data_IF_563647404860
#
_entry.id   IF_563647404860
#
_cell.length_a   1.000
_cell.length_b   1.000
_cell.length_c   1.000
_cell.angle_alpha   90.00
_cell.angle_beta   90.00
_cell.angle_gamma   90.00
#
_symmetry.space_group_name_H-M   'P 1'
#
loop_
_entity.id
_entity.type
_entity.pdbx_description
1 polymer ?
#
# COMPACT_ATOMS: atom_id res chain seq x y z
N UNK A 1 37.14 -56.57 -23.63
CA UNK A 1 36.85 -56.24 -22.52
C UNK A 1 36.68 -54.93 -23.14
N UNK A 2 35.52 -54.78 -24.23
CA UNK A 2 35.50 -53.27 -25.20
C UNK A 2 34.29 -52.95 -24.39
N UNK A 3 34.39 -51.39 -23.98
CA UNK A 3 33.61 -50.20 -23.58
C UNK A 3 32.53 -49.75 -24.59
N UNK A 4 31.29 -50.24 -25.14
CA UNK A 4 30.88 -49.98 -25.90
C UNK A 4 29.95 -48.44 -25.62
N UNK A 5 30.98 -47.65 -26.52
CA UNK A 5 30.05 -46.25 -26.29
C UNK A 5 28.86 -46.20 -26.51
N UNK A 6 27.92 -46.05 -25.28
CA UNK A 6 26.45 -45.72 -26.10
C UNK A 6 26.41 -44.41 -26.75
N UNK A 7 26.35 -44.18 -27.81
CA UNK A 7 26.62 -42.65 -28.83
C UNK A 7 25.22 -42.53 -28.46
N UNK A 8 24.59 -41.57 -27.51
CA UNK A 8 23.22 -40.91 -27.59
C UNK A 8 23.33 -40.16 -28.98
N UNK A 9 22.31 -40.98 -30.14
CA UNK A 9 21.62 -40.14 -31.03
C UNK A 9 20.86 -39.15 -30.95
N UNK A 10 21.27 -37.75 -29.94
CA UNK A 10 20.48 -36.97 -30.28
C UNK A 10 19.78 -36.49 -31.18
N UNK A 11 18.18 -37.22 -31.28
CA UNK A 11 17.70 -36.75 -32.69
C UNK A 11 17.85 -34.88 -33.36
N UNK A 12 18.05 -35.26 -34.25
CA UNK A 12 18.40 -33.72 -35.20
C UNK A 12 17.13 -32.89 -34.78
N UNK A 13 15.80 -33.63 -34.82
CA UNK A 13 14.80 -32.68 -34.47
C UNK A 13 14.60 -31.88 -33.31
N UNK A 14 15.56 -32.50 -31.79
CA UNK A 14 15.30 -31.80 -30.54
C UNK A 14 15.98 -30.64 -30.78
N UNK A 15 17.37 -30.57 -31.71
CA UNK A 15 17.65 -29.30 -32.29
C UNK A 15 17.31 -27.85 -32.85
N UNK A 16 16.42 -28.62 -33.72
CA UNK A 16 15.74 -27.66 -34.40
C UNK A 16 14.49 -27.49 -33.63
N UNK A 17 13.95 -28.07 -32.89
CA UNK A 17 12.94 -27.47 -31.87
C UNK A 17 13.47 -26.17 -31.14
N UNK A 18 14.73 -26.89 -30.27
CA UNK A 18 15.15 -25.17 -29.49
C UNK A 18 15.87 -24.02 -30.12
N UNK A 19 16.36 -24.36 -31.15
CA UNK A 19 16.97 -23.39 -32.17
C UNK A 19 15.67 -22.81 -32.43
N UNK A 20 14.79 -23.40 -33.15
CA UNK A 20 13.55 -22.36 -32.84
C UNK A 20 12.63 -21.77 -32.11
N UNK A 21 12.48 -21.85 -31.00
CA UNK A 21 12.15 -21.19 -29.73
C UNK A 21 12.89 -20.14 -29.70
N UNK A 22 14.71 -20.52 -29.19
CA UNK A 22 15.36 -18.94 -29.27
C UNK A 22 15.31 -18.32 -30.48
N UNK A 23 14.84 -18.54 -31.84
CA UNK A 23 14.77 -17.98 -32.76
C UNK A 23 13.60 -16.94 -32.60
N UNK A 24 12.41 -17.54 -32.06
CA UNK A 24 11.27 -17.08 -31.82
C UNK A 24 10.64 -16.48 -30.74
N UNK A 25 11.60 -16.39 -29.79
CA UNK A 25 12.23 -15.57 -28.23
C UNK A 25 12.88 -14.20 -28.91
N UNK A 26 13.81 -13.96 -29.93
CA UNK A 26 14.83 -13.24 -30.24
C UNK A 26 13.91 -12.10 -31.21
N UNK A 27 12.75 -13.21 -31.64
CA UNK A 27 11.71 -12.21 -32.74
C UNK A 27 11.05 -11.41 -32.10
N UNK A 28 10.36 -12.04 -31.20
CA UNK A 28 9.51 -11.50 -29.71
C UNK A 28 10.03 -10.34 -28.97
N UNK A 29 11.37 -10.45 -28.33
CA UNK A 29 11.63 -9.12 -27.94
C UNK A 29 12.85 -8.25 -28.74
N UNK A 30 12.89 -8.40 -30.36
CA UNK A 30 12.85 -7.02 -31.07
C UNK A 30 11.52 -6.84 -31.54
N UNK A 31 10.79 -7.18 -31.45
CA UNK A 31 9.42 -6.87 -31.76
C UNK A 31 8.90 -5.89 -30.38
N UNK A 32 9.09 -6.55 -29.02
CA UNK A 32 8.74 -6.01 -28.19
C UNK A 32 9.62 -4.50 -27.52
N UNK A 33 11.02 -4.61 -27.73
CA UNK A 33 11.95 -3.63 -27.90
C UNK A 33 11.52 -2.33 -28.69
N UNK A 34 11.18 -2.82 -30.13
CA UNK A 34 10.44 -2.06 -30.79
C UNK A 34 9.28 -1.32 -30.60
N UNK A 35 8.36 -1.99 -29.98
CA UNK A 35 7.07 -1.45 -29.46
C UNK A 35 7.68 -0.18 -27.91
N UNK A 36 8.45 -1.19 -27.27
CA UNK A 36 8.70 0.00 -26.24
C UNK A 36 9.57 1.49 -26.99
N UNK A 37 10.31 1.38 -27.72
CA UNK A 37 10.74 2.48 -28.28
C UNK A 37 10.22 3.60 -28.72
N UNK A 38 9.10 2.83 -29.36
CA UNK A 38 8.11 3.94 -30.17
C UNK A 38 6.90 4.19 -29.28
N UNK A 39 6.97 3.93 -27.99
CA UNK A 39 5.85 4.14 -26.70
C UNK A 39 4.52 3.61 -27.06
N UNK A 40 4.38 2.41 -28.08
CA UNK A 40 3.39 1.25 -28.06
C UNK A 40 2.79 0.67 -27.21
N UNK A 41 4.29 0.48 -25.98
CA UNK A 41 3.93 -0.86 -25.24
C UNK A 41 3.08 -0.70 -24.08
N UNK A 42 2.80 1.16 -24.02
CA UNK A 42 1.60 1.36 -22.76
C UNK A 42 0.49 0.43 -23.21
N UNK A 43 0.08 0.54 -24.96
CA UNK A 43 -1.60 0.05 -24.97
C UNK A 43 -1.88 -1.06 -24.42
N UNK A 44 -0.94 -2.47 -24.35
CA UNK A 44 -0.51 -3.74 -24.30
C UNK A 44 -0.41 -3.85 -22.78
N UNK A 45 0.15 -2.65 -22.07
CA UNK A 45 -0.11 -2.73 -20.71
C UNK A 45 -0.94 -1.90 -20.06
N UNK A 46 -2.25 -1.08 -20.51
CA UNK A 46 -3.26 -0.93 -20.28
C UNK A 46 -4.08 -1.74 -20.39
N UNK A 47 -3.74 -2.83 -21.78
CA UNK A 47 -5.11 -3.91 -21.55
C UNK A 47 -4.72 -5.13 -20.62
N UNK A 48 -3.35 -5.31 -20.53
CA UNK A 48 -3.49 -6.62 -19.41
C UNK A 48 -3.85 -5.64 -17.84
N UNK A 49 -2.74 -4.99 -17.63
CA UNK A 49 -2.65 -4.13 -15.98
C UNK A 49 -3.59 -3.00 -15.68
N UNK A 50 -4.02 -2.25 -17.18
CA UNK A 50 -4.53 -1.23 -16.92
C UNK A 50 -5.70 -1.38 -15.25
N UNK A 51 -6.46 -2.11 -15.36
CA UNK A 51 -8.01 -2.32 -15.15
C UNK A 51 -7.11 -2.30 -13.47
N UNK A 52 -6.25 -3.32 -13.01
CA UNK A 52 -5.65 -3.16 -12.01
C UNK A 52 -5.24 -1.89 -11.05
N UNK A 53 -4.33 -1.16 -12.02
CA UNK A 53 -3.72 0.06 -11.40
C UNK A 53 -4.71 1.30 -11.59
N UNK A 54 -5.77 1.22 -12.60
CA UNK A 54 -7.01 2.05 -12.15
C UNK A 54 -7.72 1.80 -10.91
N UNK A 55 -7.75 0.73 -10.49
CA UNK A 55 -8.30 0.32 -9.12
C UNK A 55 -7.68 0.49 -8.05
N UNK A 56 -6.38 0.54 -8.08
CA UNK A 56 -5.37 0.98 -7.14
C UNK A 56 -5.55 2.39 -6.96
N UNK A 57 -5.25 2.89 -8.17
CA UNK A 57 -5.20 4.69 -7.93
C UNK A 57 -6.63 5.02 -7.60
N UNK A 58 -7.72 4.79 -7.77
CA UNK A 58 -8.89 5.18 -7.35
C UNK A 58 -8.94 4.52 -5.96
N UNK A 59 -8.44 3.62 -4.96
CA UNK A 59 -8.64 2.89 -3.74
C UNK A 59 -7.23 3.76 -3.42
N UNK A 60 -6.58 4.38 -3.48
CA UNK A 60 -5.37 5.14 -2.95
C UNK A 60 -5.93 6.53 -2.34
N UNK A 61 -6.78 6.89 -3.65
CA UNK A 61 -7.35 8.17 -3.61
C UNK A 61 -8.27 8.56 -2.55
N UNK A 62 -9.19 8.03 -2.45
CA UNK A 62 -10.25 7.65 -1.54
C UNK A 62 -9.13 7.19 -0.13
N UNK A 63 -8.78 6.56 -0.23
CA UNK A 63 -7.87 6.44 1.42
C UNK A 63 -6.99 7.88 1.49
N UNK A 64 -6.96 8.27 1.11
CA UNK A 64 -5.79 9.60 0.57
C UNK A 64 -6.92 10.51 1.29
N UNK A 65 -8.06 11.41 0.41
CA UNK A 65 -9.21 11.95 1.01
C UNK A 65 -9.21 11.70 2.09
N UNK A 66 -10.24 10.53 2.51
CA UNK A 66 -10.30 10.29 3.82
C UNK A 66 -9.37 10.57 5.44
N UNK A 67 -8.17 10.48 4.81
CA UNK A 67 -6.69 10.59 5.97
C UNK A 67 -6.95 12.11 6.10
N UNK A 68 -6.99 12.89 4.79
CA UNK A 68 -7.05 14.47 4.80
C UNK A 68 -7.82 15.00 5.79
N UNK A 69 -9.19 14.12 5.32
CA UNK A 69 -10.18 15.10 6.29
C UNK A 69 -10.38 14.22 8.34
N UNK A 70 -9.52 13.31 8.30
CA UNK A 70 -9.10 12.92 9.70
C UNK A 70 -8.63 13.53 10.22
N UNK A 71 -6.89 13.93 9.56
CA UNK A 71 -6.36 15.16 9.62
C UNK A 71 -7.00 16.31 9.77
N UNK A 72 -7.48 16.71 9.21
CA UNK A 72 -8.49 18.24 9.07
C UNK A 72 -9.17 18.05 10.97
N UNK A 73 -10.23 17.05 10.74
CA UNK A 73 -10.77 16.46 12.24
C UNK A 73 -10.14 16.62 13.58
N UNK A 74 -9.21 15.97 13.58
CA UNK A 74 -8.09 16.24 14.54
C UNK A 74 -7.57 17.51 14.75
N UNK A 75 -7.09 18.48 14.01
CA UNK A 75 -6.48 19.18 13.85
C UNK A 75 -7.66 20.48 14.34
N UNK A 76 -8.38 20.23 14.33
CA UNK A 76 -9.80 21.16 14.61
C UNK A 76 -9.68 21.24 15.98
N UNK A 77 -10.12 19.69 15.98
CA UNK A 77 -10.19 19.45 18.35
C UNK A 77 -8.91 19.64 18.89
N UNK A 78 -7.90 19.51 18.09
CA UNK A 78 -6.73 19.80 18.61
C UNK A 78 -6.02 21.53 19.26
N UNK A 79 -6.43 22.49 18.30
CA UNK A 79 -6.46 23.67 18.40
C UNK A 79 -7.56 24.08 19.17
N UNK A 80 -8.98 23.44 19.28
CA UNK A 80 -10.49 24.19 20.36
C UNK A 80 -9.90 23.31 21.52
N UNK A 81 -9.05 22.56 21.33
CA UNK A 81 -8.48 22.27 22.94
C UNK A 81 -7.95 22.48 23.96
N UNK A 82 -6.20 23.63 22.67
CA UNK A 82 -5.34 24.35 23.12
C UNK A 82 -6.17 25.77 23.54
N UNK A 83 -6.62 26.24 22.43
CA UNK A 83 -7.55 27.60 23.05
C UNK A 83 -8.31 27.13 24.39
N UNK A 84 -9.25 26.56 25.11
CA UNK A 84 -9.42 25.66 26.02
C UNK A 84 -8.64 25.75 26.66
N UNK A 85 -7.18 25.39 26.92
CA UNK A 85 -5.88 25.18 27.83
C UNK A 85 -5.16 26.54 28.10
N UNK A 86 -5.22 27.45 27.49
CA UNK A 86 -4.48 29.01 27.25
C UNK A 86 -5.25 30.06 27.58
N UNK A 87 -6.48 30.09 27.67
CA UNK A 87 -6.99 31.38 27.71
C UNK A 87 -7.78 31.54 29.11
N UNK A 88 -7.83 32.87 28.97
CA UNK A 88 -8.41 33.32 30.07
C UNK A 88 -9.93 32.78 30.61
N UNK A 89 -10.36 32.31 29.75
CA UNK A 89 -11.53 30.84 29.89
C UNK A 89 -11.57 30.06 30.47
N UNK A 90 -10.08 29.17 30.10
CA UNK A 90 -9.73 27.98 31.16
C UNK A 90 -9.08 28.61 32.23
N UNK A 91 -8.62 29.24 32.57
CA UNK A 91 -8.40 29.67 34.06
C UNK A 91 -9.51 29.58 34.64
N UNK A 92 -10.59 30.60 34.22
CA UNK A 92 -12.02 30.58 34.89
C UNK A 92 -12.16 28.52 35.09
N UNK A 93 -12.85 28.45 33.83
CA UNK A 93 -12.69 26.61 33.70
C UNK A 93 -12.08 25.79 34.60
N UNK A 94 -10.63 25.97 34.70
CA UNK A 94 -10.46 25.19 35.58
C UNK A 94 -10.93 25.28 37.43
N UNK A 95 -10.41 27.19 37.34
CA UNK A 95 -10.97 27.60 38.72
C UNK A 95 -12.89 27.02 38.90
N UNK A 96 -13.41 27.20 38.19
CA UNK A 96 -14.85 26.76 38.57
C UNK A 96 -15.19 24.97 38.13
N UNK A 97 -14.57 24.41 37.68
CA UNK A 97 -14.64 23.13 37.13
C UNK A 97 -13.15 22.51 37.57
N UNK A 98 -13.14 22.14 38.55
CA UNK A 98 -12.24 21.51 39.61
C UNK A 98 -11.18 20.47 38.73
N UNK A 99 -9.94 20.88 39.45
CA UNK A 99 -8.77 20.01 38.81
C UNK A 99 -8.49 18.67 38.13
N UNK A 100 -9.57 17.90 38.47
CA UNK A 100 -9.49 16.95 38.02
C UNK A 100 -10.74 16.72 35.98
N UNK A 101 -10.97 18.19 35.56
CA UNK A 101 -11.68 18.36 34.17
C UNK A 101 -9.94 19.03 33.36
N UNK A 102 -9.22 19.61 34.17
CA UNK A 102 -8.22 19.87 33.60
C UNK A 102 -7.05 19.23 33.46
N UNK A 103 -7.03 18.11 33.83
CA UNK A 103 -6.07 16.55 33.63
C UNK A 103 -6.90 15.76 32.51
N UNK A 104 -8.64 15.58 32.53
CA UNK A 104 -9.19 15.25 31.16
C UNK A 104 -9.27 15.99 30.12
N UNK A 105 -9.02 17.34 30.07
CA UNK A 105 -9.20 18.38 28.41
C UNK A 105 -7.78 18.00 28.46
N UNK A 106 -6.50 17.90 29.24
CA UNK A 106 -4.99 17.46 28.90
C UNK A 106 -4.70 16.23 28.54
N UNK A 107 -5.51 14.94 28.77
CA UNK A 107 -5.26 13.93 28.38
C UNK A 107 -5.87 13.61 27.19
N UNK A 108 -6.74 14.39 26.58
CA UNK A 108 -8.20 14.42 25.45
C UNK A 108 -7.17 15.00 24.23
N UNK A 109 -6.49 16.29 24.49
CA UNK A 109 -5.59 16.96 23.94
C UNK A 109 -4.20 16.07 23.30
N UNK A 110 -4.02 15.25 24.25
CA UNK A 110 -2.57 14.40 24.17
C UNK A 110 -2.99 13.18 23.27
N UNK A 111 -4.32 12.78 23.44
CA UNK A 111 -4.75 11.66 22.43
C UNK A 111 -4.99 12.50 20.72
N UNK A 112 -5.58 13.42 21.11
CA UNK A 112 -5.73 14.00 19.57
C UNK A 112 -4.95 14.17 18.88
N UNK A 113 -3.75 14.91 19.84
CA UNK A 113 -2.76 14.99 18.89
C UNK A 113 -2.07 13.69 18.66
N UNK A 114 -2.08 12.47 19.44
CA UNK A 114 -1.73 11.42 18.49
C UNK A 114 -2.66 10.91 17.70
N UNK A 115 -3.38 11.38 17.57
CA UNK A 115 -4.11 10.56 16.33
C UNK A 115 -4.15 11.57 15.06
N UNK A 116 -4.01 12.99 15.15
CA UNK A 116 -3.10 13.66 14.41
C UNK A 116 -2.26 13.23 13.80
N UNK A 117 -1.03 12.68 14.22
CA UNK A 117 0.56 12.86 14.36
C UNK A 117 0.29 11.15 13.52
N UNK A 118 -0.59 10.15 13.91
CA UNK A 118 -0.65 9.20 13.51
C UNK A 118 -1.16 9.31 12.31
N UNK A 119 -2.64 9.94 11.90
CA UNK A 119 -3.17 10.37 10.54
C UNK A 119 -2.30 11.28 9.21
N UNK A 120 -1.15 11.92 10.18
CA UNK A 120 -0.30 12.64 9.21
C UNK A 120 0.87 11.51 8.41
N UNK A 121 1.27 10.50 9.36
CA UNK A 121 1.91 9.52 9.22
C UNK A 121 1.59 8.61 7.90
N UNK A 122 0.58 8.44 8.63
CA UNK A 122 -0.33 7.57 7.39
C UNK A 122 -0.66 8.09 6.07
N UNK A 123 -1.45 9.45 6.55
CA UNK A 123 -1.16 10.04 4.64
C UNK A 123 0.25 10.34 4.28
N UNK A 124 1.38 10.21 4.50
CA UNK A 124 2.41 10.31 4.12
C UNK A 124 2.79 8.87 3.73
N UNK A 125 2.69 7.35 4.17
CA UNK A 125 2.86 6.32 3.62
C UNK A 125 2.02 5.97 2.62
N UNK A 126 0.60 6.71 2.87
CA UNK A 126 0.22 6.43 1.38
C UNK A 126 0.50 7.29 0.12
N UNK A 127 1.27 8.50 0.70
CA UNK A 127 1.31 9.22 -0.88
C UNK A 127 2.96 8.19 -1.29
N UNK A 128 3.66 7.54 -0.20
CA UNK A 128 4.78 7.22 -0.75
C UNK A 128 3.93 5.97 -1.61
N UNK A 129 3.41 5.27 -1.21
CA UNK A 129 2.85 3.84 -1.66
C UNK A 129 2.09 4.36 -3.57
N UNK A 130 1.60 5.20 -3.30
CA UNK A 130 0.96 6.33 -4.52
C UNK A 130 1.98 6.41 -5.60
N UNK A 131 3.22 6.69 -5.29
CA UNK A 131 4.39 7.74 -5.44
C UNK A 131 4.64 6.10 -6.44
N UNK A 132 5.58 5.25 -5.62
CA UNK A 132 5.99 3.84 -5.62
C UNK A 132 4.85 3.27 -7.22
N UNK A 133 3.92 3.62 -7.03
CA UNK A 133 3.05 2.71 -7.96
C UNK A 133 3.27 3.31 -9.25
N UNK A 134 2.74 4.72 -9.23
CA UNK A 134 3.16 5.59 -10.25
C UNK A 134 4.64 5.14 -10.93
N UNK A 135 5.13 4.97 -10.66
CA UNK A 135 6.69 4.61 -11.00
C UNK A 135 6.91 3.11 -11.37
N UNK A 136 6.46 2.37 -10.43
CA UNK A 136 6.31 0.67 -11.02
C UNK A 136 5.55 1.00 -12.54
N UNK A 137 4.71 1.75 -12.58
CA UNK A 137 3.62 1.48 -14.03
C UNK A 137 4.24 2.19 -15.07
N UNK A 138 5.11 3.20 -14.86
CA UNK A 138 5.87 3.93 -15.90
C UNK A 138 7.22 2.95 -15.97
N UNK A 139 7.67 2.31 -15.10
CA UNK A 139 8.66 1.36 -15.78
C UNK A 139 8.23 0.16 -15.89
N UNK A 140 6.91 -0.07 -16.29
CA UNK A 140 6.53 -1.58 -16.66
C UNK A 140 6.99 -1.99 -17.64
N UNK A 141 6.64 -0.71 -18.62
CA UNK A 141 7.38 -1.37 -20.44
C UNK A 141 8.42 -1.91 -20.12
N UNK A 142 9.73 -0.81 -19.41
CA UNK A 142 11.18 -1.31 -19.41
C UNK A 142 11.17 -2.52 -18.60
N UNK A 143 10.60 -3.02 -17.24
CA UNK A 143 10.44 -4.16 -16.74
C UNK A 143 10.33 -5.39 -17.63
N UNK A 144 9.24 -5.34 -18.56
CA UNK A 144 8.95 -6.24 -19.34
C UNK A 144 10.15 -7.07 -20.14
N UNK A 145 10.35 -5.50 -20.62
CA UNK A 145 11.66 -5.83 -21.46
C UNK A 145 12.98 -6.66 -20.77
N UNK A 146 13.18 -6.11 -19.77
CA UNK A 146 13.88 -6.75 -19.62
C UNK A 146 13.62 -8.08 -18.28
N UNK A 147 12.16 -8.49 -18.33
CA UNK A 147 11.97 -10.29 -18.21
C UNK A 147 12.42 -10.97 -18.76
N UNK A 148 11.83 -10.51 -20.73
CA UNK A 148 11.73 -11.23 -22.09
C UNK A 148 13.52 -11.23 -22.43
N UNK A 149 14.43 -10.32 -21.50
CA UNK A 149 15.95 -10.79 -21.65
C UNK A 149 16.38 -11.50 -20.45
N UNK A 150 15.85 -11.29 -19.34
CA UNK A 150 15.82 -12.52 -18.47
C UNK A 150 15.82 -14.03 -18.94
N UNK A 151 14.63 -14.04 -19.42
CA UNK A 151 14.14 -15.60 -20.22
C UNK A 151 15.17 -15.52 -21.49
N UNK A 152 15.75 -15.01 -21.94
CA UNK A 152 16.85 -15.03 -23.11
C UNK A 152 18.38 -15.64 -22.49
N UNK A 153 18.34 -14.89 -21.39
CA UNK A 153 19.75 -15.48 -20.76
C UNK A 153 19.47 -16.43 -20.10
N UNK A 154 18.60 -17.32 -20.18
CA UNK A 154 18.58 -18.69 -19.37
C UNK A 154 18.40 -19.64 -20.76
N UNK A 155 17.63 -19.05 -21.66
CA UNK A 155 17.25 -20.37 -22.69
C UNK A 155 18.88 -20.20 -23.27
N UNK A 156 19.61 -19.06 -23.66
CA UNK A 156 20.47 -18.96 -24.46
C UNK A 156 21.75 -20.07 -23.29
N UNK A 157 21.86 -19.69 -22.57
CA UNK A 157 22.49 -20.25 -21.01
C UNK A 157 22.41 -22.16 -21.43
N UNK A 158 21.06 -22.28 -21.33
CA UNK A 158 20.83 -23.41 -21.51
C UNK A 158 21.26 -24.12 -23.29
N UNK A 159 21.19 -23.41 -24.21
CA UNK A 159 20.78 -24.40 -25.73
C UNK A 159 22.86 -23.89 -25.64
N UNK A 160 23.61 -23.07 -25.35
CA UNK A 160 24.96 -22.92 -25.63
C UNK A 160 25.72 -23.37 -25.20
N UNK A 161 25.21 -23.01 -23.65
CA UNK A 161 26.32 -22.67 -22.06
C UNK A 161 26.59 -24.44 -22.01
N UNK A 162 27.37 -25.55 -21.94
CA UNK A 162 27.45 -26.74 -21.33
C UNK A 162 27.33 -26.34 -19.56
N UNK A 163 26.68 -27.22 -18.94
CA UNK A 163 26.00 -27.27 -17.57
C UNK A 163 27.38 -27.36 -16.98
N UNK A 164 28.10 -27.46 -16.70
CA UNK A 164 29.62 -26.93 -16.24
C UNK A 164 30.96 -26.15 -16.11
N UNK A 165 30.14 -25.30 -17.42
CA UNK A 165 30.74 -23.74 -17.75
C UNK A 165 29.92 -22.55 -16.08
N UNK A 166 31.39 -22.30 -15.56
CA UNK A 166 31.03 -21.01 -14.80
C UNK A 166 29.86 -20.25 -15.23
N UNK A 167 30.00 -20.06 -16.65
CA UNK A 167 29.01 -18.39 -16.89
C UNK A 167 27.55 -19.32 -17.04
N UNK A 168 27.33 -20.47 -17.71
CA UNK A 168 25.75 -20.84 -17.06
C UNK A 168 25.09 -20.80 -16.13
N UNK A 169 25.56 -20.96 -14.78
CA UNK A 169 25.19 -20.47 -13.61
C UNK A 169 24.66 -19.23 -13.61
N UNK A 170 25.72 -18.35 -13.56
CA UNK A 170 25.49 -16.90 -13.78
C UNK A 170 24.59 -16.13 -14.55
N UNK A 171 24.81 -16.71 -15.76
CA UNK A 171 23.48 -16.42 -16.71
C UNK A 171 21.97 -16.83 -16.26
N UNK A 172 21.96 -18.08 -15.58
CA UNK A 172 20.72 -18.31 -15.10
C UNK A 172 20.22 -17.79 -13.91
N UNK A 173 21.10 -17.61 -12.88
CA UNK A 173 20.59 -16.25 -12.07
C UNK A 173 20.55 -15.24 -12.53
N UNK A 174 21.23 -14.94 -12.91
CA UNK A 174 20.52 -13.11 -13.28
C UNK A 174 19.87 -13.19 -14.05
N UNK A 175 18.90 -14.08 -15.02
CA UNK A 175 18.10 -13.80 -15.48
C UNK A 175 16.66 -14.15 -14.25
N UNK A 176 16.82 -15.22 -13.55
CA UNK A 176 16.47 -15.38 -12.82
C UNK A 176 15.68 -14.92 -11.64
N UNK A 177 16.83 -13.71 -11.50
CA UNK A 177 17.02 -12.45 -10.57
C UNK A 177 15.74 -11.49 -11.37
N UNK A 178 16.67 -11.13 -12.26
CA UNK A 178 15.36 -10.32 -13.35
C UNK A 178 13.71 -10.78 -13.69
N UNK A 179 13.80 -11.97 -13.13
CA UNK A 179 12.20 -12.42 -13.39
C UNK A 179 11.50 -12.28 -12.52
N UNK A 180 12.59 -12.54 -11.22
CA UNK A 180 11.61 -12.48 -9.95
C UNK A 180 11.08 -10.81 -9.27
N UNK A 181 12.30 -9.51 -9.76
CA UNK A 181 12.27 -8.66 -9.89
C UNK A 181 11.46 -7.94 -10.54
N UNK A 182 11.02 -8.26 -11.77
CA UNK A 182 9.95 -7.88 -12.38
C UNK A 182 8.13 -8.60 -11.78
N UNK A 183 8.37 -10.24 -11.21
CA UNK A 183 6.98 -10.56 -11.16
C UNK A 183 6.81 -9.54 -9.38
N UNK A 184 8.08 -9.45 -8.59
CA UNK A 184 7.52 -8.74 -7.48
C UNK A 184 6.93 -7.46 -7.72
N UNK A 185 7.43 -6.48 -8.62
CA UNK A 185 7.48 -4.94 -9.13
C UNK A 185 6.29 -5.03 -9.95
N UNK A 186 5.93 -5.59 -10.86
CA UNK A 186 4.35 -5.58 -11.45
C UNK A 186 3.39 -6.30 -11.39
N UNK A 187 3.49 -7.68 -10.96
CA UNK A 187 2.30 -8.52 -10.05
C UNK A 187 2.32 -8.36 -8.70
N UNK A 188 3.32 -8.89 -8.39
CA UNK A 188 2.57 -9.15 -6.45
C UNK A 188 2.48 -7.95 -6.15
N UNK A 189 3.01 -6.81 -5.80
CA UNK A 189 3.26 -5.43 -5.17
C UNK A 189 1.47 -4.70 -5.72
N UNK A 190 1.17 -4.74 -6.81
CA UNK A 190 0.39 -3.99 -7.35
C UNK A 190 -1.34 -5.30 -6.97
N UNK A 191 -0.87 -6.56 -6.94
CA UNK A 191 -1.79 -7.49 -6.84
C UNK A 191 -2.23 -7.33 -5.07
N UNK A 192 -0.81 -6.97 -4.14
CA UNK A 192 -1.23 -7.09 -2.72
C UNK A 192 -1.88 -5.76 -2.20
N UNK A 193 -1.63 -5.00 -3.28
CA UNK A 193 -2.72 -3.67 -2.98
C UNK A 193 -4.47 -3.63 -3.47
N UNK A 194 -3.85 -4.24 -4.16
CA UNK A 194 -5.75 -5.07 -4.60
C UNK A 194 -6.49 -5.89 -3.94
N UNK A 195 -5.93 -6.50 -3.22
CA UNK A 195 -6.22 -7.89 -2.43
C UNK A 195 -6.87 -6.77 -0.91
N UNK A 196 -5.69 -5.89 -0.71
CA UNK A 196 -5.99 -4.85 0.63
C UNK A 196 -7.27 -4.21 0.57
N UNK A 197 -7.57 -3.74 -0.74
CA UNK A 197 -8.96 -3.11 -1.29
C UNK A 197 -9.99 -4.29 -1.18
N UNK A 198 -10.36 -5.03 -1.53
CA UNK A 198 -11.07 -6.20 -1.90
C UNK A 198 -11.50 -6.61 -0.15
N UNK A 199 -10.18 -6.82 0.37
CA UNK A 199 -10.45 -7.27 1.81
C UNK A 199 -10.52 -5.97 3.05
N UNK A 200 -10.82 -4.56 2.11
CA UNK A 200 -11.15 -3.55 3.24
C UNK A 200 -12.61 -3.47 3.33
N UNK A 201 -12.78 -3.40 2.05
CA UNK A 201 -14.54 -3.55 1.24
C UNK A 201 -15.19 -4.32 2.42
N UNK A 202 -14.77 -5.95 2.63
CA UNK A 202 -15.19 -6.39 2.92
C UNK A 202 -15.98 -6.61 4.89
N UNK A 203 -14.56 -6.08 5.39
CA UNK A 203 -14.02 -6.20 6.95
C UNK A 203 -14.20 -5.34 7.36
N UNK A 204 -13.84 -4.17 6.84
CA UNK A 204 -13.85 -2.61 7.35
C UNK A 204 -14.28 -1.66 7.46
N UNK A 205 -15.51 -1.55 5.83
CA UNK A 205 -16.15 -0.77 6.25
C UNK A 205 -17.13 -0.61 6.94
N UNK A 206 -17.54 -1.27 7.77
CA UNK A 206 -18.05 -1.17 9.12
C UNK A 206 -18.18 -0.33 10.20
N UNK A 207 -16.45 -0.69 10.20
CA UNK A 207 -15.78 -0.28 11.53
C UNK A 207 -15.33 1.14 10.97
N UNK A 208 -14.78 1.60 10.07
CA UNK A 208 -14.47 2.68 9.08
C UNK A 208 -15.46 4.03 9.32
N UNK A 209 -16.84 3.31 8.82
CA UNK A 209 -17.44 4.29 8.70
C UNK A 209 -18.51 5.06 10.24
N UNK A 210 -18.27 4.05 11.41
CA UNK A 210 -18.25 4.47 12.16
C UNK A 210 -17.18 4.85 13.20
N UNK A 211 -16.00 4.82 13.11
CA UNK A 211 -15.05 5.67 13.40
C UNK A 211 -15.38 7.11 13.09
N UNK A 212 -15.13 7.09 11.63
CA UNK A 212 -14.62 7.96 10.82
C UNK A 212 -16.55 9.45 11.37
N UNK A 213 -17.57 8.28 11.40
CA UNK A 213 -18.55 9.31 11.60
C UNK A 213 -18.73 9.70 13.04
N UNK A 214 -18.17 8.53 14.22
CA UNK A 214 -17.70 9.33 15.41
C UNK A 214 -16.69 10.91 15.78
N UNK A 215 -15.83 10.73 14.55
CA UNK A 215 -14.74 11.52 14.76
C UNK A 215 -15.32 12.97 14.04
N UNK A 216 -16.45 12.39 13.13
CA UNK A 216 -16.77 14.17 12.59
C UNK A 216 -17.99 14.12 13.04
N UNK A 217 -19.02 13.48 13.67
CA UNK A 217 -20.03 13.89 14.77
C UNK A 217 -19.56 14.89 16.04
N UNK A 218 -18.35 14.46 17.00
CA UNK A 218 -17.58 14.67 17.14
C UNK A 218 -16.84 15.87 17.23
N UNK A 219 -16.14 16.24 16.15
CA UNK A 219 -16.22 17.78 15.36
C UNK A 219 -17.26 18.76 15.69
N UNK A 220 -18.03 17.96 14.71
CA UNK A 220 -19.48 19.17 14.37
C UNK A 220 -20.23 19.54 15.70
N UNK A 221 -20.49 18.43 16.66
CA UNK A 221 -20.58 18.68 17.79
C UNK A 221 -20.22 19.05 18.87
N UNK A 222 -18.78 19.63 18.63
CA UNK A 222 -18.01 20.47 19.62
C UNK A 222 -17.50 21.75 19.12
N UNK A 223 -17.19 21.63 17.39
CA UNK A 223 -17.23 22.85 16.98
C UNK A 223 -18.23 23.44 15.62
N UNK A 224 -19.54 22.98 15.89
CA UNK A 224 -20.22 23.19 14.56
C UNK A 224 -20.36 24.31 13.95
N UNK A 225 -20.98 24.87 12.77
CA UNK A 225 -20.71 25.84 12.01
C UNK A 225 -21.40 27.05 12.92
N UNK A 226 -20.63 27.95 13.68
CA UNK A 226 -21.03 29.30 14.10
C UNK A 226 -21.67 30.03 13.43
N UNK A 227 -23.05 30.73 13.56
CA UNK A 227 -23.59 31.77 12.69
C UNK A 227 -23.50 32.87 13.90
N UNK A 228 -21.54 32.92 14.98
CA UNK A 228 -21.49 33.88 15.64
C UNK A 228 -20.92 34.89 14.37
N UNK A 229 -21.00 36.54 14.55
CA UNK A 229 -19.97 37.12 14.10
C UNK A 229 -19.12 37.63 14.69
N UNK A 230 -18.19 36.97 15.60
CA UNK A 230 -16.96 37.08 15.82
C UNK A 230 -16.25 36.15 16.19
N UNK A 231 -14.86 35.18 16.17
CA UNK A 231 -14.22 34.79 16.73
C UNK A 231 -14.50 34.23 18.44
N UNK A 232 -14.56 35.23 19.21
CA UNK A 232 -14.86 35.30 20.25
C UNK A 232 -15.83 35.24 21.06
N UNK A 233 -17.09 35.07 20.02
CA UNK A 233 -18.50 34.06 20.68
C UNK A 233 -18.48 32.91 20.35
N UNK A 234 -17.73 32.60 19.39
CA UNK A 234 -17.57 31.36 18.88
C UNK A 234 -17.16 30.48 19.73
N UNK A 235 -15.79 30.70 20.17
CA UNK A 235 -15.16 30.34 21.54
C UNK A 235 -16.06 30.14 22.33
N UNK A 236 -16.73 31.39 22.89
CA UNK A 236 -17.85 31.29 23.82
C UNK A 236 -18.96 29.86 24.13
N UNK A 237 -19.42 29.57 22.96
CA UNK A 237 -20.23 29.08 22.47
C UNK A 237 -19.61 27.67 22.60
N UNK A 238 -18.25 27.17 22.10
CA UNK A 238 -17.74 26.23 22.47
C UNK A 238 -17.43 26.12 23.89
N UNK A 239 -16.95 26.48 24.36
CA UNK A 239 -16.82 26.25 26.39
C UNK A 239 -18.21 25.88 27.03
N UNK A 240 -19.14 26.80 26.45
CA UNK A 240 -20.60 26.46 26.51
C UNK A 240 -21.13 24.70 26.46
N UNK A 241 -21.21 24.33 25.22
CA UNK A 241 -21.40 23.15 24.57
C UNK A 241 -20.63 22.36 25.58
N UNK A 242 -19.21 22.34 26.00
CA UNK A 242 -17.92 21.54 26.39
C UNK A 242 -18.47 21.67 27.92
N UNK A 243 -18.92 22.84 28.31
CA UNK A 243 -19.60 22.87 30.10
C UNK A 243 -20.54 21.88 29.98
N UNK A 244 -21.68 21.77 29.12
CA UNK A 244 -22.62 21.10 29.00
C UNK A 244 -22.30 19.79 28.80
N UNK A 245 -20.93 19.60 28.08
CA UNK A 245 -21.00 17.81 27.90
C UNK A 245 -19.94 17.38 29.21
N UNK A 246 -19.59 18.02 30.09
CA UNK A 246 -18.81 17.83 31.28
C UNK A 246 -18.82 16.62 32.17
N UNK A 247 -20.64 16.09 32.52
CA UNK A 247 -21.21 14.94 33.29
C UNK A 247 -20.74 14.09 31.94
N UNK A 248 -19.92 14.06 30.99
CA UNK A 248 -19.67 12.78 29.90
C UNK A 248 -18.41 12.83 29.56
N UNK A 249 -17.37 13.77 29.62
CA UNK A 249 -16.26 13.80 29.28
C UNK A 249 -15.17 12.55 29.40
N UNK A 250 -15.78 12.02 30.72
CA UNK A 250 -14.61 10.96 30.71
C UNK A 250 -15.02 9.60 29.64
N UNK A 251 -16.42 9.55 29.83
CA UNK A 251 -16.75 8.17 28.74
C UNK A 251 -16.31 8.93 27.51
N UNK A 252 -16.69 10.30 27.21
CA UNK A 252 -16.20 10.33 25.66
C UNK A 252 -14.99 10.94 25.19
N UNK A 253 -14.36 10.78 26.58
CA UNK A 253 -12.71 10.46 26.55
C UNK A 253 -12.40 9.14 26.11
N UNK A 254 -12.84 8.09 26.77
CA UNK A 254 -12.44 6.76 26.82
C UNK A 254 -13.33 6.37 25.28
N UNK A 255 -14.48 6.69 25.24
CA UNK A 255 -14.80 6.48 23.70
C UNK A 255 -14.00 7.34 22.29
N UNK A 256 -13.17 8.22 22.57
CA UNK A 256 -12.58 8.66 21.77
C UNK A 256 -11.57 8.36 21.37
N UNK A 257 -10.77 7.88 22.66
CA UNK A 257 -9.46 7.28 22.56
C UNK A 257 -9.39 5.36 22.09
N UNK A 258 -10.43 4.92 22.75
CA UNK A 258 -10.81 3.65 21.58
C UNK A 258 -10.94 3.68 20.10
N UNK A 259 -11.81 4.65 19.84
CA UNK A 259 -11.67 5.17 18.49
C UNK A 259 -10.61 5.06 17.62
N UNK A 260 -9.70 6.23 18.44
CA UNK A 260 -8.55 6.74 17.38
C UNK A 260 -8.04 5.54 17.56
N UNK A 261 -7.38 5.01 18.40
CA UNK A 261 -6.80 3.51 18.74
C UNK A 261 -6.97 2.09 17.53
N UNK A 262 -8.51 2.14 17.21
CA UNK A 262 -8.97 1.34 16.24
C UNK A 262 -8.85 1.89 15.35
N UNK A 263 -9.16 2.88 14.93
CA UNK A 263 -8.74 3.82 13.60
C UNK A 263 -7.07 4.22 13.28
N UNK A 264 -6.36 4.11 14.60
CA UNK A 264 -4.69 3.66 13.94
C UNK A 264 -4.16 2.61 13.95
N UNK A 265 -4.94 1.40 14.16
CA UNK A 265 -4.58 -0.25 14.32
C UNK A 265 -5.33 -0.75 12.95
N UNK A 266 -6.31 0.21 12.51
CA UNK A 266 -7.12 -0.55 11.09
C UNK A 266 -6.05 0.24 9.97
N UNK A 267 -5.64 1.33 10.18
CA UNK A 267 -4.83 2.24 9.19
C UNK A 267 -3.48 1.54 8.91
N UNK A 268 -2.76 1.16 10.55
CA UNK A 268 -1.86 0.27 10.41
C UNK A 268 -1.85 -0.86 9.27
N UNK A 269 -2.69 -2.03 9.96
CA UNK A 269 -3.34 -3.15 9.33
C UNK A 269 -3.07 -3.23 7.77
N UNK A 270 -3.93 -1.92 6.96
CA UNK A 270 -4.54 -1.69 5.79
C UNK A 270 -3.16 -1.00 5.03
N UNK A 271 -2.35 -0.40 5.54
CA UNK A 271 -1.15 0.43 5.19
C UNK A 271 0.00 -0.29 4.78
N UNK A 272 0.14 -1.42 5.69
CA UNK A 272 1.54 -1.61 6.52
C UNK A 272 1.36 -3.58 6.01
N UNK A 273 0.72 -3.67 7.27
CA UNK A 273 0.98 -5.43 7.09
C UNK A 273 0.08 -6.00 6.24
N UNK A 274 -1.26 -6.00 5.71
CA UNK A 274 -2.05 -6.46 4.88
C UNK A 274 -1.05 -6.27 3.30
N UNK A 275 -0.55 -5.32 3.33
CA UNK A 275 0.18 -5.41 1.77
C UNK A 275 1.42 -6.44 1.91
N UNK A 276 2.10 -6.17 3.14
CA UNK A 276 3.72 -7.19 3.31
C UNK A 276 3.35 -8.57 3.65
N UNK A 277 1.78 -9.12 4.23
CA UNK A 277 0.97 -10.48 4.08
C UNK A 277 1.12 -10.81 2.40
N UNK A 278 0.03 -9.88 2.18
CA UNK A 278 -0.25 -10.90 0.81
C UNK A 278 1.28 -10.63 -0.04
N UNK A 279 2.41 -9.82 0.27
CA UNK A 279 3.35 -9.80 -0.96
C UNK A 279 3.84 -10.93 -0.36
N UNK A 280 4.07 -11.10 0.52
CA UNK A 280 5.06 -12.75 1.52
C UNK A 280 4.13 -13.84 1.09
N UNK A 281 3.11 -13.80 1.38
CA UNK A 281 2.02 -14.95 0.26
C UNK A 281 2.10 -14.97 -0.81
N UNK A 282 2.01 -14.21 -1.61
CA UNK A 282 1.99 -14.25 -3.02
C UNK A 282 3.38 -14.47 -3.52
N UNK A 283 4.56 -14.43 -2.99
CA UNK A 283 5.99 -14.54 -2.92
C UNK A 283 5.65 -16.42 -3.20
N UNK A 284 5.49 -16.52 -1.91
CA UNK A 284 5.58 -18.04 -0.67
C UNK A 284 5.10 -18.81 -2.11
N UNK A 285 3.77 -18.43 -2.71
CA UNK A 285 2.78 -19.15 -4.18
C UNK A 285 3.26 -19.41 -5.06
N UNK A 286 4.42 -18.54 -5.67
CA UNK A 286 4.47 -18.18 -6.58
C UNK A 286 5.81 -19.30 -6.22
N UNK A 287 6.77 -19.25 -5.51
CA UNK A 287 7.76 -20.38 -5.23
C UNK A 287 7.73 -21.24 -4.79
N UNK A 288 6.46 -21.91 -4.41
CA UNK A 288 5.46 -23.38 -4.26
C UNK A 288 5.17 -23.76 -5.82
N UNK A 289 4.58 -22.67 -6.60
CA UNK A 289 3.98 -23.71 -7.67
C UNK A 289 5.82 -23.44 -8.71
N UNK A 290 6.38 -23.03 -8.55
CA UNK A 290 7.89 -23.00 -9.24
C UNK A 290 8.71 -24.28 -9.28
N UNK A 291 8.66 -24.52 -7.45
CA UNK A 291 9.25 -25.52 -6.95
C UNK A 291 8.20 -27.05 -7.53
N UNK A 292 7.11 -27.20 -7.31
CA UNK A 292 6.09 -28.23 -7.69
C UNK A 292 6.71 -28.60 -8.88
N UNK A 293 6.99 -27.88 -10.14
CA UNK A 293 7.09 -27.68 -11.78
C UNK A 293 7.94 -28.53 -11.73
N UNK A 294 9.56 -28.48 -10.49
CA UNK A 294 10.88 -29.16 -10.45
C UNK A 294 10.46 -30.88 -10.51
N UNK A 295 9.60 -31.13 -9.14
CA UNK A 295 9.40 -32.46 -9.15
C UNK A 295 8.66 -33.08 -10.51
N UNK A 296 8.14 -32.43 -11.08
CA UNK A 296 7.26 -33.31 -12.66
C UNK A 296 8.20 -33.34 -13.49
N UNK A 297 9.42 -32.65 -13.83
CA UNK A 297 9.88 -32.88 -14.77
C UNK A 297 11.67 -33.59 -14.33
N UNK A 298 11.52 -34.26 -13.42
CA UNK A 298 11.87 -35.26 -13.02
C UNK A 298 11.57 -36.94 -12.64
#
# INVERSE_FOLDING_TARGET
>A
MTIKSEGTIVQPRYWLVKYGILALLLLLFSSTCYFAMHGHLHYWDDWLLGDLFRSNEFFLSVAITRAKDMLLAFSGLHSGLLVLQSGEFGINFVVDANIQVGNAVAQLTDIVSYGRDFSLFGLVALHIIETIIAIVQNMTPWLIVAAELGVLMIVTADIWLYRSHKWHMAFVRIGEAILLLFLLCVIIFPLSIHLVHRFSNSVSDDIHSKGYQAVVSTHNHILGESQGTSLQDDAGESVKQLKNAKVKIHHKTNYLSTHVVRYGAVMFLQVFFLPLIFSVFLFWLFRALVRRHQHWAA
#
